data_IF_973309603898
#
_entry.id   IF_973309603898
#
_cell.length_a   1.000
_cell.length_b   1.000
_cell.length_c   1.000
_cell.angle_alpha   90.00
_cell.angle_beta   90.00
_cell.angle_gamma   90.00
#
_symmetry.space_group_name_H-M   'P 1'
#
loop_
_entity.id
_entity.type
_entity.pdbx_description
1 polymer ?
#
# COMPACT_ATOMS: atom_id res chain seq x y z
N UNK A 1 30.43 1.10 76.62
CA UNK A 1 31.74 0.18 76.41
C UNK A 1 31.36 -0.93 75.25
N UNK A 2 31.97 -0.26 73.88
CA UNK A 2 32.67 -0.91 73.17
C UNK A 2 32.30 -2.65 72.64
N UNK A 3 32.30 -2.66 71.62
CA UNK A 3 32.86 -3.14 70.36
C UNK A 3 32.51 -4.61 70.30
N UNK A 4 32.16 -5.40 69.43
CA UNK A 4 32.89 -5.07 67.95
C UNK A 4 32.47 -6.40 67.08
N UNK A 5 32.28 -6.08 65.90
CA UNK A 5 31.91 -7.66 64.59
C UNK A 5 31.29 -9.14 64.86
N UNK A 6 30.55 -9.67 64.08
CA UNK A 6 31.21 -10.04 62.32
C UNK A 6 30.34 -9.98 61.22
N UNK A 7 30.56 -9.66 59.86
CA UNK A 7 29.43 -9.42 58.67
C UNK A 7 29.75 -10.71 58.19
N UNK A 8 28.96 -11.24 57.53
CA UNK A 8 29.06 -12.64 56.65
C UNK A 8 27.69 -12.02 55.18
N UNK A 9 29.06 -11.53 53.91
CA UNK A 9 28.37 -10.96 52.86
C UNK A 9 28.38 -12.21 52.26
N UNK A 10 27.06 -12.95 51.58
CA UNK A 10 26.88 -13.74 50.56
C UNK A 10 27.14 -12.94 49.32
N UNK A 11 27.78 -13.09 48.44
CA UNK A 11 27.57 -11.98 47.20
C UNK A 11 26.68 -13.51 46.15
N UNK A 12 25.65 -13.19 46.35
CA UNK A 12 24.75 -13.80 45.19
C UNK A 12 25.12 -12.94 43.51
N UNK A 13 25.77 -13.63 42.73
CA UNK A 13 25.75 -12.69 40.86
C UNK A 13 24.84 -13.34 40.64
N UNK A 14 23.73 -12.48 40.74
CA UNK A 14 22.25 -12.47 39.30
C UNK A 14 23.04 -12.19 38.55
N UNK A 15 23.19 -13.12 37.45
CA UNK A 15 23.53 -12.76 35.83
C UNK A 15 22.70 -11.76 35.14
N UNK A 16 22.94 -10.83 34.75
CA UNK A 16 22.16 -10.01 33.52
C UNK A 16 21.81 -10.50 32.84
N UNK A 17 20.74 -10.91 32.62
CA UNK A 17 20.17 -11.61 30.97
C UNK A 17 20.00 -10.43 29.91
N UNK A 18 20.95 -9.83 29.31
CA UNK A 18 20.83 -8.45 28.53
C UNK A 18 19.26 -9.64 27.85
N UNK A 19 17.98 -9.03 27.58
CA UNK A 19 17.13 -8.92 27.05
C UNK A 19 17.37 -8.08 26.59
N UNK A 20 17.74 -8.55 24.58
CA UNK A 20 17.89 -7.79 23.11
C UNK A 20 16.77 -6.80 23.34
N UNK A 21 16.27 -5.70 23.40
CA UNK A 21 15.70 -5.36 23.14
C UNK A 21 14.75 -5.38 21.47
N UNK A 22 14.12 -6.05 21.20
CA UNK A 22 13.50 -6.49 20.56
C UNK A 22 12.57 -5.13 20.24
N UNK A 23 12.92 -3.79 19.03
CA UNK A 23 11.99 -2.70 18.59
C UNK A 23 10.65 -3.36 18.45
N UNK A 24 9.93 -2.70 19.30
CA UNK A 24 8.11 -3.44 18.74
C UNK A 24 8.15 -2.69 17.67
N UNK A 25 7.91 -3.39 16.04
CA UNK A 25 7.45 -3.28 15.38
C UNK A 25 5.92 -2.52 15.23
N UNK A 26 6.53 -1.16 14.32
CA UNK A 26 5.45 -0.24 14.13
C UNK A 26 3.69 -1.05 14.42
N UNK A 27 3.03 -0.10 14.65
CA UNK A 27 1.97 -1.31 14.83
C UNK A 27 1.25 -1.08 13.02
N UNK A 28 0.81 -2.39 12.57
CA UNK A 28 0.01 -2.48 11.28
C UNK A 28 -1.39 -1.60 11.20
N UNK A 29 -1.50 -0.06 10.97
CA UNK A 29 -2.32 0.34 10.41
C UNK A 29 -3.56 -0.48 10.13
N UNK A 30 -4.46 -0.48 10.83
CA UNK A 30 -5.66 -0.84 10.19
C UNK A 30 -7.44 -0.12 9.61
N UNK A 31 -7.73 -0.58 9.27
CA UNK A 31 -9.03 0.17 8.25
C UNK A 31 -9.86 0.11 9.94
N UNK A 32 -10.29 1.52 9.61
CA UNK A 32 -11.78 1.97 10.77
C UNK A 32 -12.57 1.58 10.23
N UNK A 33 -13.61 0.38 10.22
CA UNK A 33 -14.83 0.07 9.48
C UNK A 33 -15.85 0.83 9.32
N UNK A 34 -15.88 1.18 10.75
CA UNK A 34 -17.20 1.62 10.73
C UNK A 34 -17.53 3.56 10.09
N UNK A 35 -16.24 3.81 9.68
CA UNK A 35 -15.78 5.33 9.11
C UNK A 35 -16.43 5.16 7.63
N UNK A 36 -16.31 3.89 7.35
CA UNK A 36 -16.57 3.65 5.50
C UNK A 36 -17.53 4.41 5.33
N UNK A 37 -18.73 3.94 6.23
CA UNK A 37 -20.06 3.97 5.24
C UNK A 37 -19.98 6.07 5.45
N UNK A 38 -19.06 6.91 6.15
CA UNK A 38 -19.66 8.25 5.81
C UNK A 38 -18.58 9.03 4.72
N UNK A 39 -17.55 7.98 3.89
CA UNK A 39 -16.59 8.54 3.15
C UNK A 39 -17.13 7.59 1.87
N UNK A 40 -17.48 6.54 1.80
CA UNK A 40 -18.15 6.08 0.52
C UNK A 40 -17.98 6.82 -0.44
N UNK A 41 -19.39 7.89 -0.78
CA UNK A 41 -19.75 8.60 -1.73
C UNK A 41 -17.99 9.38 -2.39
N UNK A 42 -17.73 10.39 -0.66
CA UNK A 42 -16.41 10.65 -1.51
C UNK A 42 -15.37 10.41 -2.11
N UNK A 43 -15.28 9.15 -1.56
CA UNK A 43 -14.06 8.01 -1.92
C UNK A 43 -14.66 7.37 -3.28
N UNK A 44 -15.55 7.26 -3.73
CA UNK A 44 -16.30 6.99 -4.68
C UNK A 44 -16.13 8.07 -6.62
N UNK A 45 -16.34 9.33 -5.83
CA UNK A 45 -16.20 10.64 -6.56
C UNK A 45 -14.63 10.67 -6.90
N UNK A 46 -13.99 10.76 -5.81
CA UNK A 46 -12.21 11.17 -5.94
C UNK A 46 -11.70 9.78 -6.75
N UNK A 47 -11.86 8.70 -6.96
CA UNK A 47 -11.41 7.06 -7.59
C UNK A 47 -11.84 7.30 -9.39
N UNK A 48 -13.24 7.59 -9.22
CA UNK A 48 -13.55 8.30 -10.62
C UNK A 48 -12.53 9.09 -11.19
N UNK A 49 -12.43 10.59 -10.43
CA UNK A 49 -11.12 11.57 -10.81
C UNK A 49 -10.00 11.07 -11.29
N UNK A 50 -9.14 9.82 -10.33
CA UNK A 50 -8.54 9.56 -10.87
C UNK A 50 -8.28 8.44 -11.91
N UNK A 51 -9.14 7.59 -11.48
CA UNK A 51 -9.34 6.39 -13.09
C UNK A 51 -9.48 6.90 -14.28
N UNK A 52 -10.11 8.20 -14.63
CA UNK A 52 -10.26 8.89 -15.40
C UNK A 52 -8.76 9.51 -15.68
N UNK A 53 -7.91 10.30 -14.66
CA UNK A 53 -6.68 10.62 -15.40
C UNK A 53 -5.58 9.46 -15.19
N UNK A 54 -5.70 8.72 -14.40
CA UNK A 54 -4.89 7.08 -15.02
C UNK A 54 -5.31 6.85 -16.75
N UNK A 55 -6.44 6.47 -16.53
CA UNK A 55 -7.05 6.31 -17.95
C UNK A 55 -6.40 7.61 -19.47
N UNK A 56 -6.55 8.64 -19.16
CA UNK A 56 -5.74 9.76 -20.11
C UNK A 56 -4.54 9.41 -20.25
N UNK A 57 -3.68 9.15 -19.15
CA UNK A 57 -2.35 9.49 -18.69
C UNK A 57 -2.00 7.92 -19.56
N UNK A 58 -2.78 6.36 -19.84
CA UNK A 58 -2.04 5.70 -20.33
C UNK A 58 -2.33 6.26 -22.13
N UNK A 59 -3.71 6.14 -22.28
CA UNK A 59 -4.05 7.20 -23.88
C UNK A 59 -3.25 7.79 -24.30
N UNK A 60 -1.87 9.02 -23.72
CA UNK A 60 -0.75 9.41 -23.89
C UNK A 60 0.21 8.92 -24.02
N UNK A 61 0.66 7.87 -23.31
CA UNK A 61 1.90 7.17 -22.79
C UNK A 61 1.59 6.21 -24.05
N UNK A 62 0.83 5.54 -24.52
CA UNK A 62 0.42 4.35 -25.22
C UNK A 62 -0.16 4.56 -26.63
N UNK A 63 0.35 4.11 -27.88
CA UNK A 63 -0.25 4.56 -28.99
C UNK A 63 -1.79 3.47 -28.75
N UNK A 64 -2.46 4.12 -29.53
CA UNK A 64 -3.93 3.77 -29.68
C UNK A 64 -4.20 2.42 -30.28
N UNK A 65 -3.34 1.93 -31.32
CA UNK A 65 -3.49 0.81 -32.01
C UNK A 65 -2.52 -0.66 -30.68
N UNK A 66 -2.11 -0.27 -29.76
CA UNK A 66 -1.66 -1.17 -28.47
C UNK A 66 -2.19 -1.28 -27.31
N UNK A 67 -2.94 -0.03 -27.62
CA UNK A 67 -4.06 0.05 -26.16
C UNK A 67 -4.79 -1.13 -26.06
N UNK A 68 -4.14 -2.06 -25.05
CA UNK A 68 -5.47 -3.81 -24.79
C UNK A 68 -6.39 -3.09 -23.88
N UNK A 69 -7.59 -3.70 -23.54
CA UNK A 69 -8.47 -3.53 -22.71
C UNK A 69 -8.07 -4.26 -21.25
N UNK A 70 -6.49 -5.17 -21.31
CA UNK A 70 -5.84 -5.78 -20.45
C UNK A 70 -4.82 -4.77 -19.83
N UNK A 71 -4.44 -3.82 -20.77
CA UNK A 71 -3.93 -3.06 -19.49
C UNK A 71 -4.49 -1.65 -18.92
N UNK A 72 -5.91 -1.49 -19.51
CA UNK A 72 -6.58 -0.42 -18.43
C UNK A 72 -7.21 -1.56 -17.52
N UNK A 73 -7.01 -2.71 -17.43
CA UNK A 73 -7.82 -3.55 -16.13
C UNK A 73 -6.29 -3.38 -15.56
N UNK A 74 -5.48 -3.92 -15.59
CA UNK A 74 -4.25 -3.97 -14.99
C UNK A 74 -3.73 -2.62 -14.37
N UNK A 75 -4.12 -1.50 -14.70
CA UNK A 75 -4.24 -0.04 -13.89
C UNK A 75 -5.03 -0.38 -12.75
N UNK A 76 -6.33 -0.14 -13.36
CA UNK A 76 -7.36 -0.01 -12.06
C UNK A 76 -7.19 -1.26 -10.89
N UNK A 77 -7.19 -2.46 -11.29
CA UNK A 77 -6.48 -3.37 -10.06
C UNK A 77 -5.83 -2.90 -9.29
N UNK A 78 -4.93 -1.79 -9.61
CA UNK A 78 -3.91 -1.18 -8.58
C UNK A 78 -4.34 0.35 -7.72
N UNK A 79 -5.40 0.36 -8.53
CA UNK A 79 -5.91 1.93 -7.87
C UNK A 79 -6.01 2.19 -6.75
N UNK A 80 -6.50 0.66 -5.94
CA UNK A 80 -6.65 1.19 -4.57
C UNK A 80 -5.04 0.27 -3.75
N UNK A 81 -3.97 0.15 -4.27
CA UNK A 81 -2.88 -0.18 -3.79
C UNK A 81 -2.26 1.02 -3.66
N UNK A 82 -1.85 1.73 -1.72
CA UNK A 82 -1.16 2.90 -1.44
C UNK A 82 0.32 2.40 -1.97
N UNK A 83 0.94 1.60 -2.13
CA UNK A 83 2.44 1.25 -2.39
C UNK A 83 2.41 1.43 -4.23
N UNK A 84 1.34 1.19 -4.59
CA UNK A 84 1.34 1.46 -6.10
C UNK A 84 1.52 2.87 -6.74
N UNK A 85 1.56 3.23 -8.24
CA UNK A 85 1.95 4.52 -8.66
C UNK A 85 0.35 4.84 -8.89
N UNK A 86 -0.58 3.87 -9.39
CA UNK A 86 -1.92 4.24 -9.75
C UNK A 86 -2.85 4.01 -7.97
N UNK A 87 -2.20 4.15 -6.67
CA UNK A 87 -2.75 4.61 -5.61
C UNK A 87 -2.29 5.84 -4.83
N UNK A 88 -1.18 6.50 -5.75
CA UNK A 88 -0.96 7.65 -5.52
C UNK A 88 -1.96 9.28 -5.49
N UNK A 89 -3.40 8.71 -5.74
CA UNK A 89 -4.21 9.17 -4.99
C UNK A 89 -4.88 8.98 -3.68
N UNK A 90 -4.69 8.37 -3.58
CA UNK A 90 -5.08 7.62 -2.37
C UNK A 90 -4.28 8.25 -0.93
N UNK A 91 -2.83 8.23 -0.99
CA UNK A 91 -1.53 8.39 0.40
C UNK A 91 -1.29 10.36 -0.23
N UNK A 92 -2.17 11.06 -1.25
CA UNK A 92 -2.36 12.84 -1.19
C UNK A 92 -3.73 13.17 -0.22
N UNK A 93 -4.57 12.12 0.30
CA UNK A 93 -5.55 12.56 0.59
C UNK A 93 -5.84 12.25 2.11
N UNK A 94 -6.34 12.79 2.83
CA UNK A 94 -6.21 12.76 4.41
C UNK A 94 -7.94 12.60 4.70
N UNK A 95 -8.13 12.12 5.75
CA UNK A 95 -9.88 12.52 6.21
C UNK A 95 -9.80 13.32 7.86
N UNK A 96 -10.35 14.40 6.87
CA UNK A 96 -10.75 15.33 7.79
C UNK A 96 -12.16 15.96 8.69
N UNK A 97 -12.17 16.12 9.46
CA UNK A 97 -13.31 16.25 10.52
C UNK A 97 -14.19 17.33 10.36
N UNK A 98 -14.81 17.87 9.32
CA UNK A 98 -15.33 19.05 8.97
C UNK A 98 -16.67 19.35 9.53
N UNK A 99 -16.17 19.46 10.94
CA UNK A 99 -18.13 20.12 12.02
C UNK A 99 -18.61 18.62 11.78
N UNK A 100 -19.45 18.45 11.77
CA UNK A 100 -20.36 17.27 11.81
C UNK A 100 -20.56 15.75 10.42
N UNK A 101 -19.34 15.90 9.50
CA UNK A 101 -18.80 15.27 9.14
C UNK A 101 -17.58 14.63 8.74
N UNK A 102 -17.11 13.91 7.63
CA UNK A 102 -15.65 13.00 7.55
C UNK A 102 -15.56 13.33 6.41
N UNK A 103 -14.95 14.37 5.84
CA UNK A 103 -14.29 14.47 4.21
C UNK A 103 -12.82 14.15 4.09
N UNK A 104 -13.14 13.56 2.70
CA UNK A 104 -11.61 13.17 2.19
C UNK A 104 -11.34 14.75 1.77
N UNK A 105 -10.15 15.06 2.48
CA UNK A 105 -9.47 16.64 2.05
C UNK A 105 -8.14 16.13 0.80
N UNK A 106 -7.73 16.68 -0.07
CA UNK A 106 -7.09 16.48 -1.02
C UNK A 106 -5.59 18.03 -0.56
N UNK A 107 -4.68 17.01 -0.29
CA UNK A 107 -3.54 17.69 0.30
C UNK A 107 -2.67 18.21 -0.31
N UNK A 108 -2.59 17.92 -1.76
CA UNK A 108 -1.88 18.44 -3.12
C UNK A 108 -1.05 17.31 -3.64
N UNK A 109 -0.98 17.51 -4.68
CA UNK A 109 -0.41 16.74 -5.76
C UNK A 109 1.42 16.14 -5.25
N UNK A 110 1.86 17.22 -4.75
CA UNK A 110 3.31 16.97 -4.09
C UNK A 110 3.63 16.45 -2.54
N UNK A 111 2.63 16.68 -1.89
CA UNK A 111 2.18 15.99 -0.40
C UNK A 111 1.84 14.62 -0.42
N UNK A 112 2.72 13.94 -0.33
CA UNK A 112 2.09 12.52 -0.40
C UNK A 112 2.62 12.12 1.73
N UNK A 113 1.35 11.53 2.32
CA UNK A 113 1.20 11.02 3.60
C UNK A 113 1.64 9.48 3.86
N UNK A 114 2.30 9.44 4.99
CA UNK A 114 2.15 8.12 5.78
C UNK A 114 0.99 7.24 5.98
N UNK A 115 0.89 6.11 5.15
CA UNK A 115 -0.17 5.81 5.28
C UNK A 115 -0.49 4.68 6.73
N UNK A 116 -1.34 5.80 7.38
CA UNK A 116 -1.99 4.90 8.71
C UNK A 116 -2.98 4.65 8.68
N UNK A 117 -3.87 4.71 9.70
CA UNK A 117 -5.54 4.29 9.88
C UNK A 117 -6.57 5.22 9.02
N UNK A 118 -6.48 6.56 8.75
CA UNK A 118 -6.81 7.22 7.78
C UNK A 118 -6.91 6.66 6.04
N UNK A 119 -5.89 6.78 5.89
CA UNK A 119 -5.57 6.22 4.54
C UNK A 119 -5.98 4.53 4.46
N UNK A 120 -5.67 4.02 5.69
CA UNK A 120 -6.41 2.16 5.22
C UNK A 120 -8.08 2.00 5.52
N UNK A 121 -8.33 3.10 6.08
CA UNK A 121 -9.91 3.58 5.95
C UNK A 121 -10.19 3.40 4.54
N UNK A 122 -9.57 4.58 3.56
CA UNK A 122 -9.79 5.21 2.21
C UNK A 122 -9.52 3.93 1.37
N UNK A 123 -8.66 3.32 1.49
CA UNK A 123 -8.18 1.96 0.98
C UNK A 123 -9.12 0.77 1.20
N UNK A 124 -10.17 0.70 2.38
CA UNK A 124 -10.81 -0.22 2.21
C UNK A 124 -12.43 0.70 1.53
N UNK A 125 -12.31 1.48 1.74
CA UNK A 125 -13.42 2.21 0.64
C UNK A 125 -13.41 1.48 -0.48
N UNK A 126 -12.36 2.06 -0.81
CA UNK A 126 -12.04 1.53 -2.26
C UNK A 126 -11.94 0.20 -2.80
N UNK A 127 -11.38 -0.47 -2.11
CA UNK A 127 -11.66 -2.16 -1.86
C UNK A 127 -13.25 -2.65 -2.22
N UNK A 128 -13.99 -1.95 -1.42
CA UNK A 128 -15.39 -2.10 -1.46
C UNK A 128 -16.30 -1.29 -2.80
N UNK A 129 -15.41 -0.33 -3.00
CA UNK A 129 -16.47 0.25 -4.36
C UNK A 129 -15.82 -0.54 -5.74
N UNK A 130 -14.04 -1.04 -6.07
CA UNK A 130 -13.77 -1.15 -6.67
C UNK A 130 -13.55 -2.63 -7.18
N UNK A 131 -13.18 -3.08 -5.46
CA UNK A 131 -12.70 -4.71 -6.14
C UNK A 131 -13.61 -5.65 -6.76
N UNK A 132 -14.63 -5.27 -6.28
CA UNK A 132 -15.81 -6.29 -7.18
C UNK A 132 -15.95 -6.27 -8.84
N UNK A 133 -15.57 -4.94 -9.29
CA UNK A 133 -15.76 -4.73 -10.36
C UNK A 133 -14.86 -3.80 -11.26
N UNK A 134 -13.30 -4.58 -10.87
CA UNK A 134 -12.54 -3.72 -11.50
C UNK A 134 -12.49 -3.73 -12.80
N UNK A 135 -12.87 -5.06 -13.17
CA UNK A 135 -13.14 -5.72 -14.75
C UNK A 135 -14.15 -4.59 -15.21
N UNK A 136 -15.16 -4.61 -14.96
CA UNK A 136 -16.37 -4.25 -15.30
C UNK A 136 -15.87 -2.11 -15.58
N UNK A 137 -15.12 -2.04 -15.01
CA UNK A 137 -14.70 -0.50 -15.04
C UNK A 137 -13.76 -0.29 -15.83
N UNK A 138 -13.10 -1.37 -16.42
CA UNK A 138 -12.46 -1.56 -17.12
C UNK A 138 -12.41 -1.24 -18.90
N UNK A 139 -13.35 -2.44 -18.53
CA UNK A 139 -14.61 -2.67 -19.83
C UNK A 139 -15.22 -0.92 -20.30
N UNK A 140 -15.44 -0.46 -19.28
CA UNK A 140 -16.53 0.37 -19.35
C UNK A 140 -15.67 1.99 -19.80
N UNK A 141 -13.89 1.98 -19.28
CA UNK A 141 -13.16 3.21 -19.87
C UNK A 141 -12.66 2.75 -21.37
N UNK A 142 -12.53 1.54 -21.55
CA UNK A 142 -11.91 1.01 -22.66
C UNK A 142 -13.54 0.89 -24.01
N UNK A 143 -14.50 1.01 -23.73
CA UNK A 143 -15.86 0.43 -25.03
C UNK A 143 -16.44 2.01 -24.73
N UNK A 144 -16.33 2.98 -23.94
CA UNK A 144 -17.26 4.51 -23.77
C UNK A 144 -16.36 5.25 -24.52
N UNK A 145 -17.52 6.24 -24.78
CA UNK A 145 -16.81 6.90 -25.86
C UNK A 145 -17.71 8.71 -25.44
N UNK A 146 -18.00 8.30 -24.53
CA UNK A 146 -18.12 9.71 -23.82
C UNK A 146 -17.54 10.60 -23.69
N UNK A 147 -18.08 11.81 -24.12
CA UNK A 147 -17.43 13.08 -24.24
C UNK A 147 -16.93 13.65 -22.93
N UNK A 148 -17.78 13.24 -21.82
CA UNK A 148 -17.24 13.66 -20.31
C UNK A 148 -17.51 12.15 -19.35
N UNK A 149 -16.35 11.44 -19.52
CA UNK A 149 -15.99 9.96 -19.05
C UNK A 149 -16.07 9.81 -18.02
N UNK A 150 -15.82 11.61 -16.89
CA UNK A 150 -15.31 11.59 -16.00
C UNK A 150 -16.88 11.45 -15.00
N UNK A 151 -17.76 12.37 -15.69
CA UNK A 151 -19.45 12.34 -15.22
C UNK A 151 -19.94 10.90 -14.97
N UNK A 152 -20.21 10.33 -16.74
CA UNK A 152 -20.52 9.01 -16.76
C UNK A 152 -19.57 7.80 -16.06
N UNK A 153 -18.73 7.86 -15.73
CA UNK A 153 -18.07 6.95 -14.86
C UNK A 153 -18.84 7.25 -13.07
N UNK A 154 -18.76 9.04 -12.63
CA UNK A 154 -18.97 8.94 -11.50
C UNK A 154 -20.42 8.41 -11.08
N UNK A 155 -21.31 8.97 -12.38
CA UNK A 155 -22.79 8.75 -12.13
C UNK A 155 -23.19 7.09 -12.56
N UNK A 156 -22.77 6.66 -13.21
CA UNK A 156 -22.81 4.74 -13.42
C UNK A 156 -21.95 3.89 -11.92
N UNK A 157 -20.96 4.24 -11.78
CA UNK A 157 -20.23 3.79 -10.50
C UNK A 157 -20.80 3.66 -8.84
N UNK A 158 -20.92 5.26 -8.68
CA UNK A 158 -21.29 5.48 -7.86
C UNK A 158 -22.80 5.92 -7.31
N UNK A 159 -23.45 5.94 -7.82
CA UNK A 159 -25.12 5.54 -8.31
C UNK A 159 -25.73 5.09 -8.58
N UNK A 160 -25.47 3.89 -9.93
CA UNK A 160 -26.36 3.09 -9.88
C UNK A 160 -25.29 2.00 -9.96
N UNK A 161 -24.37 1.87 -9.82
CA UNK A 161 -23.72 0.39 -9.52
C UNK A 161 -23.38 -0.26 -7.76
N UNK A 162 -22.86 0.56 -7.06
CA UNK A 162 -22.65 0.93 -5.95
C UNK A 162 -23.33 0.87 -4.88
N UNK A 163 -24.23 2.15 -5.09
CA UNK A 163 -25.46 2.95 -4.65
C UNK A 163 -24.46 3.68 -3.31
N UNK A 164 -23.38 4.07 -3.60
CA UNK A 164 -22.23 4.97 -3.03
C UNK A 164 -22.85 6.32 -2.21
N UNK A 165 -23.10 6.69 -3.68
CA UNK A 165 -24.02 8.47 -3.11
C UNK A 165 -25.40 8.32 -3.23
N UNK A 166 -26.14 7.76 -3.32
CA UNK A 166 -27.84 7.57 -3.54
C UNK A 166 -28.39 7.57 -1.50
N UNK A 167 -27.60 7.70 -0.64
CA UNK A 167 -27.74 7.96 0.63
C UNK A 167 -27.30 9.32 1.31
N UNK A 168 -28.38 9.73 2.21
CA UNK A 168 -27.94 10.96 3.15
C UNK A 168 -26.94 10.04 3.86
N UNK A 169 -25.66 10.95 3.66
CA UNK A 169 -24.54 10.78 5.11
C UNK A 169 -24.71 10.69 6.28
N UNK A 170 -24.30 9.86 7.48
CA UNK A 170 -25.27 10.00 8.17
C UNK A 170 -24.53 11.32 9.27
N UNK A 171 -24.62 11.99 10.19
CA UNK A 171 -23.67 12.60 10.99
C UNK A 171 -22.87 11.77 11.54
N UNK A 172 -21.70 12.03 11.99
CA UNK A 172 -20.12 11.80 13.04
C UNK A 172 -21.12 11.37 14.20
N UNK A 173 -20.66 10.36 15.27
CA UNK A 173 -20.95 10.32 16.71
C UNK A 173 -19.85 11.44 16.88
N UNK A 174 -20.39 12.01 18.22
CA UNK A 174 -19.69 12.76 19.16
C UNK A 174 -18.68 12.06 19.64
N UNK A 175 -18.47 10.75 20.73
CA UNK A 175 -17.85 9.72 20.80
C UNK A 175 -16.29 9.49 19.88
N UNK A 176 -16.57 9.86 18.67
CA UNK A 176 -15.48 9.34 17.78
C UNK A 176 -13.84 9.85 18.42
N UNK A 177 -13.14 8.97 18.17
CA UNK A 177 -11.54 9.50 18.31
C UNK A 177 -11.27 10.44 17.51
N UNK A 178 -10.59 11.82 17.26
CA UNK A 178 -9.83 12.04 16.33
C UNK A 178 -9.06 11.53 15.74
N UNK A 179 -9.62 11.84 14.44
CA UNK A 179 -8.64 11.46 13.11
C UNK A 179 -6.61 11.04 13.73
N UNK A 180 -5.99 10.58 12.82
CA UNK A 180 -4.24 10.96 13.07
C UNK A 180 -3.93 12.19 11.99
N UNK A 181 -3.02 12.75 12.55
CA UNK A 181 -2.78 14.30 11.76
C UNK A 181 -1.79 13.61 10.52
N UNK A 182 -2.35 14.29 9.48
CA UNK A 182 -1.66 13.78 8.03
C UNK A 182 -0.25 14.23 8.12
N UNK A 183 1.02 13.01 8.09
CA UNK A 183 2.36 13.25 8.22
C UNK A 183 2.60 12.83 6.95
N UNK A 184 3.05 14.28 6.32
CA UNK A 184 3.44 14.17 5.28
C UNK A 184 5.31 13.80 5.30
N UNK A 185 5.13 13.13 4.13
CA UNK A 185 6.92 11.92 3.72
C UNK A 185 7.22 13.08 2.21
N UNK A 186 8.28 12.79 2.37
CA UNK A 186 9.19 13.25 1.15
C UNK A 186 8.93 12.40 -0.08
N UNK A 187 8.90 12.52 -1.34
CA UNK A 187 8.50 12.45 -2.80
C UNK A 187 9.77 11.06 -3.28
N UNK A 188 10.97 10.65 -2.56
CA UNK A 188 12.32 9.94 -2.99
C UNK A 188 11.84 8.97 -1.75
N UNK A 189 11.23 8.95 -0.32
CA UNK A 189 10.53 8.10 -0.18
C UNK A 189 9.70 7.21 -0.12
N UNK A 190 8.80 7.62 -0.96
CA UNK A 190 7.62 7.29 -1.84
C UNK A 190 8.11 6.24 -2.93
N UNK A 191 8.59 7.07 -3.53
CA UNK A 191 9.54 6.48 -4.94
C UNK A 191 10.53 5.10 -4.34
N UNK A 192 11.33 5.16 -3.58
CA UNK A 192 12.28 4.10 -2.81
C UNK A 192 10.95 2.96 -1.97
N UNK A 193 10.27 3.39 -1.24
CA UNK A 193 9.45 2.38 -1.19
C UNK A 193 8.34 1.78 -2.45
N UNK A 194 8.16 2.54 -3.20
CA UNK A 194 7.35 1.63 -4.68
C UNK A 194 8.78 0.83 -5.05
N UNK A 195 10.34 0.95 -5.13
CA UNK A 195 10.71 0.13 -5.25
C UNK A 195 11.06 -1.20 -4.73
N UNK A 196 10.75 -1.07 -2.96
CA UNK A 196 11.11 -2.17 -2.06
C UNK A 196 9.26 -3.11 -2.65
N UNK A 197 8.20 -2.37 -2.61
CA UNK A 197 7.43 -2.81 -3.13
C UNK A 197 7.12 -3.67 -4.42
N UNK A 198 7.94 -3.58 -5.51
CA UNK A 198 8.21 -4.05 -6.98
C UNK A 198 9.00 -5.20 -6.87
N UNK A 199 9.93 -5.05 -5.61
CA UNK A 199 10.53 -6.24 -5.09
C UNK A 199 10.15 -7.20 -4.60
N UNK A 200 8.83 -6.87 -3.90
CA UNK A 200 8.47 -7.85 -2.77
C UNK A 200 7.38 -8.61 -3.89
N UNK A 201 6.77 -8.43 -4.94
CA UNK A 201 6.25 -8.70 -6.21
C UNK A 201 6.77 -9.86 -6.84
N UNK A 202 8.04 -10.25 -7.31
CA UNK A 202 8.89 -10.77 -8.01
C UNK A 202 8.73 -12.08 -7.54
N UNK A 203 8.13 -13.43 -8.23
CA UNK A 203 8.45 -15.06 -7.88
C UNK A 203 9.88 -15.28 -7.98
N UNK A 204 10.42 -15.65 -6.65
CA UNK A 204 12.13 -15.83 -6.72
C UNK A 204 12.67 -15.52 -5.54
N UNK A 205 12.00 -14.03 -4.83
CA UNK A 205 12.45 -13.66 -3.97
C UNK A 205 12.36 -13.66 -2.27
N UNK A 206 11.18 -14.10 -2.01
CA UNK A 206 10.71 -14.62 -0.76
C UNK A 206 11.03 -15.96 -0.04
N UNK A 207 12.27 -16.53 -0.74
CA UNK A 207 12.33 -18.10 -0.25
C UNK A 207 14.14 -18.21 -0.54
N UNK A 208 14.83 -17.20 -1.04
CA UNK A 208 16.33 -17.40 -0.92
C UNK A 208 16.51 -17.58 0.90
N UNK A 209 16.37 -19.00 1.31
CA UNK A 209 16.91 -19.49 2.69
C UNK A 209 18.50 -19.06 2.10
N UNK A 210 18.77 -18.26 3.02
CA UNK A 210 20.68 -18.16 3.17
C UNK A 210 21.64 -19.20 2.55
N UNK A 211 21.75 -19.55 1.50
CA UNK A 211 22.44 -20.77 1.18
C UNK A 211 24.15 -20.06 1.48
N UNK A 212 24.65 -20.66 3.27
CA UNK A 212 25.75 -19.69 3.70
C UNK A 212 26.71 -20.20 1.84
N UNK A 213 27.25 -19.26 2.40
CA UNK A 213 28.36 -18.58 1.29
C UNK A 213 29.51 -20.55 1.38
N UNK A 214 29.31 -20.92 2.26
CA UNK A 214 30.15 -22.04 2.65
C UNK A 214 29.49 -23.45 1.49
N UNK A 215 27.84 -23.39 1.49
CA UNK A 215 27.43 -24.45 1.01
C UNK A 215 28.00 -24.29 -0.93
N UNK A 216 27.79 -23.11 -1.00
CA UNK A 216 28.22 -22.71 -2.35
C UNK A 216 29.67 -22.92 -2.93
N UNK A 217 30.66 -22.66 -2.27
CA UNK A 217 32.17 -23.04 -2.09
C UNK A 217 32.36 -24.36 -2.03
N UNK A 218 31.24 -25.21 -1.30
CA UNK A 218 31.92 -26.75 -0.93
C UNK A 218 31.49 -27.56 -1.93
N UNK A 219 30.63 -27.37 -3.03
CA UNK A 219 29.66 -27.82 -4.51
C UNK A 219 30.76 -27.41 -5.51
N UNK A 220 31.47 -26.69 -5.39
CA UNK A 220 32.73 -26.75 -6.79
C UNK A 220 33.64 -26.87 -6.52
N UNK A 221 34.16 -27.67 -5.66
CA UNK A 221 35.46 -28.10 -5.69
C UNK A 221 36.13 -29.48 -6.06
N UNK A 222 35.10 -30.30 -7.05
CA UNK A 222 35.88 -31.56 -6.91
C UNK A 222 35.39 -31.79 -8.41
N UNK A 223 36.38 -32.30 -9.48
CA UNK A 223 36.62 -32.26 -10.95
C UNK A 223 37.55 -31.50 -11.96
N UNK A 224 38.55 -31.65 -11.21
CA UNK A 224 40.01 -32.00 -12.00
C UNK A 224 40.00 -33.08 -13.01
N UNK A 225 39.47 -33.49 -13.92
CA UNK A 225 40.52 -34.27 -14.86
C UNK A 225 41.28 -33.43 -15.69
N UNK A 226 42.57 -34.05 -14.98
CA UNK A 226 43.74 -33.99 -15.67
C UNK A 226 43.65 -34.22 -17.30
N UNK A 227 44.70 -33.28 -18.01
CA UNK A 227 45.42 -33.45 -19.41
C UNK A 227 45.36 -34.66 -19.87
N UNK A 228 45.01 -35.07 -21.28
CA UNK A 228 46.33 -35.62 -22.63
C UNK A 228 45.97 -35.61 -23.77
N UNK A 229 46.35 -35.09 -24.43
CA UNK A 229 46.72 -34.72 -26.24
C UNK A 229 45.81 -36.07 -26.86
N UNK A 230 45.48 -35.99 -27.89
CA UNK A 230 46.30 -36.17 -29.42
C UNK A 230 44.84 -36.20 -30.51
N UNK A 231 46.01 -34.98 -31.65
CA UNK A 231 45.00 -34.77 -32.80
C UNK A 231 44.74 -35.93 -33.92
N UNK A 232 43.97 -35.80 -34.63
CA UNK A 232 43.89 -36.79 -36.52
C UNK A 232 44.53 -37.12 -36.73
N UNK A 233 44.61 -38.23 -37.21
CA UNK A 233 44.41 -39.35 -38.59
C UNK A 233 44.19 -41.00 -37.83
#
# INVERSE_FOLDING_TARGET
RRAVTTIAASIAIAGLVACADAKPSKPIARAVKSDVKFIKCEVCEHLADAVTQEYAALREETPEKKLTETMVIEKIEKMCDPSAKEGDWIITKDLQEKGSRLRVVDMGKENYGECGKECKTIVKACEDILGPRDTDVGEFLYTSNAGDLRGALREWLCEEETNSCGGKIPPLPSDRPKGEKFKKRDKKDVEMERLMAGMKGMPGMGGAQMFSRDQMMGGMGMGGDDDDDDDDE
#
